data_IF_511952762633
#
_entry.id   IF_511952762633
#
_cell.length_a   1.000
_cell.length_b   1.000
_cell.length_c   1.000
_cell.angle_alpha   90.00
_cell.angle_beta   90.00
_cell.angle_gamma   90.00
#
_symmetry.space_group_name_H-M   'P 1'
#
loop_
_entity.id
_entity.type
_entity.pdbx_description
1 polymer ?
#
# COMPACT_ATOMS: atom_id res chain seq x y z
N UNK A 1 10.42 17.59 -7.19
CA UNK A 1 9.16 17.01 -6.77
C UNK A 1 9.65 16.94 -4.84
N UNK A 2 9.86 17.41 -3.96
CA UNK A 2 10.22 17.02 -2.92
C UNK A 2 8.77 16.61 -2.21
N UNK A 3 9.52 14.88 -2.32
CA UNK A 3 8.80 13.58 -1.75
C UNK A 3 9.07 14.00 0.17
N UNK A 4 8.18 14.24 1.03
CA UNK A 4 8.53 14.39 2.10
C UNK A 4 8.60 13.36 2.95
N UNK A 5 9.53 12.96 2.48
CA UNK A 5 10.50 11.88 3.26
C UNK A 5 10.33 12.28 4.79
N UNK A 6 9.66 11.18 5.43
CA UNK A 6 9.64 11.32 7.19
C UNK A 6 10.28 10.72 7.29
N UNK A 7 11.77 11.26 7.44
CA UNK A 7 13.08 11.16 8.02
C UNK A 7 12.35 10.45 9.49
N UNK A 8 12.85 9.00 9.30
CA UNK A 8 12.55 8.27 10.15
C UNK A 8 13.99 7.78 10.76
N UNK A 9 14.13 7.80 12.24
CA UNK A 9 15.63 7.31 12.64
C UNK A 9 15.74 5.58 13.19
N UNK A 10 15.35 5.11 11.97
CA UNK A 10 14.66 3.82 12.12
C UNK A 10 16.25 2.80 12.13
N UNK A 11 17.30 3.34 12.00
CA UNK A 11 18.57 2.52 12.28
C UNK A 11 19.98 3.46 13.03
N UNK A 12 19.68 3.18 14.01
CA UNK A 12 21.66 3.37 14.46
C UNK A 12 22.49 2.67 14.10
N UNK A 13 23.15 2.27 12.87
CA UNK A 13 23.94 1.60 12.01
C UNK A 13 25.75 1.39 13.32
N UNK A 14 25.38 2.29 14.67
CA UNK A 14 26.74 1.90 15.24
C UNK A 14 26.25 0.75 16.66
N UNK A 15 25.29 0.31 16.69
CA UNK A 15 24.83 -1.29 17.44
C UNK A 15 24.87 -2.31 16.78
N UNK A 16 25.21 -1.92 15.18
CA UNK A 16 25.43 -3.37 14.40
C UNK A 16 26.93 -3.37 14.12
N UNK A 17 27.65 -4.51 14.78
CA UNK A 17 28.98 -5.03 14.85
C UNK A 17 29.19 -4.74 12.89
N UNK A 18 30.81 -4.72 13.36
CA UNK A 18 31.21 -4.12 11.69
C UNK A 18 31.88 -5.57 10.98
N UNK A 19 31.82 -6.36 11.62
CA UNK A 19 32.69 -8.24 11.45
C UNK A 19 31.57 -8.33 10.72
N UNK A 20 30.12 -8.66 10.29
CA UNK A 20 28.87 -8.94 9.66
C UNK A 20 27.97 -9.94 10.86
N UNK A 21 29.39 -10.23 11.96
CA UNK A 21 28.28 -10.88 13.37
C UNK A 21 26.94 -10.79 13.60
N UNK A 22 26.29 -11.76 13.14
CA UNK A 22 24.45 -11.85 13.42
C UNK A 22 24.64 -11.17 15.08
N UNK A 23 23.84 -10.49 15.58
CA UNK A 23 23.95 -9.86 16.85
C UNK A 23 22.20 -9.57 16.83
N UNK A 24 22.04 -10.30 18.13
CA UNK A 24 20.42 -10.49 18.66
C UNK A 24 19.98 -10.41 19.55
N UNK A 25 19.06 -9.87 19.96
CA UNK A 25 18.18 -8.94 21.15
C UNK A 25 17.18 -9.88 21.36
N UNK A 26 17.01 -9.96 22.68
CA UNK A 26 15.51 -10.19 23.12
C UNK A 26 14.77 -9.34 23.76
N UNK A 27 13.44 -8.41 23.19
CA UNK A 27 12.36 -7.69 23.54
C UNK A 27 10.94 -8.23 24.08
N UNK A 28 10.24 -7.50 25.20
CA UNK A 28 9.12 -7.53 25.05
C UNK A 28 8.39 -7.04 24.47
N UNK A 29 7.41 -7.62 23.68
CA UNK A 29 6.78 -6.65 22.78
C UNK A 29 5.91 -5.31 23.39
N UNK A 30 6.29 -3.76 23.04
CA UNK A 30 5.46 -2.81 23.15
C UNK A 30 5.20 -2.48 22.17
N UNK A 31 4.32 -1.55 21.87
CA UNK A 31 3.10 -0.90 20.94
C UNK A 31 3.90 0.07 20.51
N UNK A 32 5.35 0.54 20.44
CA UNK A 32 6.42 1.06 19.86
C UNK A 32 7.08 -0.08 18.73
N UNK A 33 7.77 -1.34 19.55
CA UNK A 33 8.25 -2.13 18.79
C UNK A 33 7.42 -2.79 17.24
N UNK A 34 5.90 -2.80 18.02
CA UNK A 34 4.61 -3.72 17.32
C UNK A 34 4.68 -2.64 15.85
N UNK A 35 4.42 -1.12 16.44
CA UNK A 35 4.48 -0.14 15.40
C UNK A 35 6.27 -0.26 14.14
N UNK A 36 6.91 -0.45 14.67
CA UNK A 36 8.19 -0.47 13.84
C UNK A 36 8.59 -1.76 12.92
N UNK A 37 7.69 -2.98 13.72
CA UNK A 37 7.90 -3.88 12.94
C UNK A 37 6.81 -4.13 11.94
N UNK A 38 5.71 -3.80 12.09
CA UNK A 38 5.02 -2.93 11.29
C UNK A 38 4.87 -2.36 10.14
N UNK A 39 6.09 -1.16 10.30
CA UNK A 39 6.90 -0.17 9.03
C UNK A 39 7.23 -1.37 8.74
N UNK A 40 8.21 -1.99 8.79
CA UNK A 40 9.32 -2.90 8.10
C UNK A 40 8.69 -3.81 7.24
N UNK A 41 7.43 -4.23 7.35
CA UNK A 41 7.02 -5.35 6.64
C UNK A 41 5.23 -5.28 6.72
N UNK A 42 4.50 -3.98 6.20
CA UNK A 42 3.51 -3.50 6.37
C UNK A 42 2.64 -4.33 5.47
N UNK A 43 1.40 -4.73 5.74
CA UNK A 43 0.23 -5.30 4.68
C UNK A 43 0.25 -4.89 3.78
N UNK A 44 0.30 -5.70 2.55
CA UNK A 44 -0.67 -5.19 1.71
C UNK A 44 -1.46 -4.39 0.81
N UNK A 45 -1.27 -4.03 -0.44
CA UNK A 45 -3.07 -3.11 -0.59
C UNK A 45 -3.43 -4.27 -1.14
N UNK A 46 -3.21 -5.32 -1.47
CA UNK A 46 -3.99 -6.20 -1.59
C UNK A 46 -5.51 -6.40 -0.62
N UNK A 47 -6.72 -6.99 -1.45
CA UNK A 47 -8.12 -7.18 -0.57
C UNK A 47 -8.51 -8.51 -0.92
N UNK A 48 -9.37 -8.88 -0.55
CA UNK A 48 -10.18 -10.33 -0.80
C UNK A 48 -10.29 -10.65 -2.20
N UNK A 49 -10.95 -9.98 -2.81
CA UNK A 49 -11.85 -10.21 -3.71
C UNK A 49 -10.95 -9.18 -4.63
N UNK A 50 -9.70 -9.25 -4.91
CA UNK A 50 -8.54 -8.89 -6.17
C UNK A 50 -8.26 -9.74 -7.47
N UNK A 51 -8.64 -9.04 -8.50
CA UNK A 51 -8.19 -9.98 -9.83
C UNK A 51 -7.27 -8.37 -10.13
N UNK A 52 -6.06 -9.22 -11.22
CA UNK A 52 -5.85 -8.92 -12.25
C UNK A 52 -6.47 -7.33 -12.69
N UNK A 53 -5.91 -6.43 -13.33
CA UNK A 53 -6.55 -5.47 -13.75
C UNK A 53 -5.92 -5.61 -15.32
N UNK A 54 -5.35 -6.04 -15.62
CA UNK A 54 -4.88 -6.62 -16.77
C UNK A 54 -4.82 -8.49 -16.93
N UNK A 55 -4.96 -8.98 -18.25
CA UNK A 55 -4.84 -10.32 -18.97
C UNK A 55 -3.80 -11.07 -18.17
N UNK A 56 -4.10 -11.86 -17.49
CA UNK A 56 -2.60 -13.22 -17.40
C UNK A 56 -1.67 -13.16 -18.14
N UNK A 57 -2.01 -13.46 -19.66
CA UNK A 57 -1.03 -13.67 -20.99
C UNK A 57 -0.08 -12.28 -20.52
N UNK A 58 -0.40 -10.91 -20.30
CA UNK A 58 0.54 -10.14 -20.00
C UNK A 58 1.24 -10.08 -18.62
N UNK A 59 0.65 -10.58 -17.50
CA UNK A 59 1.31 -11.32 -16.44
C UNK A 59 2.68 -12.23 -16.49
N UNK A 60 2.18 -13.16 -17.24
CA UNK A 60 3.37 -14.04 -17.67
C UNK A 60 5.00 -13.26 -17.97
N UNK A 61 5.73 -14.30 -17.62
CA UNK A 61 6.95 -14.32 -18.26
C UNK A 61 6.89 -14.62 -19.35
N UNK A 62 7.64 -14.54 -20.73
CA UNK A 62 7.98 -14.97 -21.89
C UNK A 62 8.75 -16.10 -21.75
N UNK A 63 8.85 -16.51 -21.07
CA UNK A 63 9.37 -17.96 -20.75
C UNK A 63 8.58 -18.83 -19.82
N UNK A 64 7.85 -18.45 -19.17
CA UNK A 64 7.08 -19.08 -17.72
C UNK A 64 5.48 -18.70 -18.09
N UNK A 65 4.91 -19.72 -18.74
CA UNK A 65 2.96 -19.34 -19.05
C UNK A 65 2.53 -20.21 -17.48
N UNK A 66 1.54 -18.80 -17.57
CA UNK A 66 0.11 -19.68 -16.76
C UNK A 66 -0.25 -20.64 -16.96
N UNK A 67 -0.31 -21.80 -16.00
CA UNK A 67 -0.78 -22.98 -16.33
C UNK A 67 -1.71 -22.69 -17.36
N UNK A 68 -2.17 -23.89 -18.64
CA UNK A 68 -3.08 -24.35 -19.53
C UNK A 68 -4.70 -24.22 -18.47
N UNK A 69 -5.34 -23.60 -19.09
CA UNK A 69 -6.84 -23.58 -18.46
C UNK A 69 -6.72 -22.40 -17.65
N UNK A 70 -6.01 -21.50 -17.17
CA UNK A 70 -6.16 -20.37 -16.58
C UNK A 70 -6.89 -19.39 -16.81
N UNK A 71 -7.74 -18.92 -16.22
CA UNK A 71 -8.48 -17.58 -16.38
C UNK A 71 -7.84 -16.64 -17.19
N UNK A 72 -8.57 -15.63 -18.11
CA UNK A 72 -7.80 -14.20 -18.53
C UNK A 72 -7.30 -13.25 -17.17
N UNK A 73 -8.57 -13.12 -16.51
CA UNK A 73 -7.93 -12.49 -14.54
C UNK A 73 -7.83 -13.28 -14.10
N UNK A 74 -6.88 -12.74 -13.17
CA UNK A 74 -6.38 -13.99 -12.33
C UNK A 74 -6.61 -13.30 -10.59
N UNK A 75 -6.62 -14.06 -9.87
CA UNK A 75 -6.58 -13.45 -8.27
C UNK A 75 -5.39 -13.25 -7.99
N UNK A 76 -5.41 -12.14 -6.48
CA UNK A 76 -3.88 -11.91 -6.30
C UNK A 76 -3.04 -13.49 -5.61
N UNK A 77 -3.98 -14.17 -5.14
CA UNK A 77 -3.45 -15.85 -4.72
C UNK A 77 -2.70 -16.67 -5.74
N UNK A 78 -3.60 -16.39 -6.80
CA UNK A 78 -2.98 -17.41 -8.21
C UNK A 78 -2.03 -16.36 -8.47
N UNK A 79 -1.65 -15.13 -8.47
CA UNK A 79 -0.15 -14.74 -9.10
C UNK A 79 1.04 -14.90 -8.16
N UNK A 80 0.42 -15.03 -6.80
CA UNK A 80 1.25 -15.47 -6.19
C UNK A 80 2.23 -17.04 -5.77
N UNK A 81 1.00 -17.80 -6.49
CA UNK A 81 1.54 -19.31 -6.66
C UNK A 81 2.18 -19.17 -7.95
N UNK A 82 2.18 -18.03 -9.04
CA UNK A 82 2.64 -18.57 -10.25
C UNK A 82 4.06 -17.94 -10.13
N UNK A 83 4.06 -16.93 -9.20
CA UNK A 83 5.77 -16.24 -9.02
C UNK A 83 6.37 -17.42 -8.15
N UNK A 84 6.28 -17.72 -7.10
CA UNK A 84 6.62 -19.08 -5.77
C UNK A 84 6.92 -20.00 -7.17
N UNK A 85 5.97 -20.80 -7.94
CA UNK A 85 6.84 -21.87 -8.66
C UNK A 85 7.24 -21.20 -9.97
N UNK A 86 7.42 -19.98 -10.25
CA UNK A 86 8.57 -19.48 -11.12
C UNK A 86 10.06 -19.43 -9.95
N UNK A 87 10.10 -18.59 -8.73
CA UNK A 87 11.12 -19.03 -8.34
C UNK A 87 11.61 -20.28 -7.52
N UNK A 88 10.76 -21.28 -7.69
CA UNK A 88 11.27 -22.91 -7.57
C UNK A 88 11.91 -23.17 -8.47
N UNK A 89 11.32 -23.13 -9.61
CA UNK A 89 11.48 -23.27 -11.06
C UNK A 89 12.86 -23.52 -11.41
N UNK A 90 13.55 -22.24 -10.98
CA UNK A 90 14.28 -21.50 -11.25
C UNK A 90 15.51 -21.49 -9.87
N UNK A 91 15.54 -21.77 -9.10
CA UNK A 91 16.43 -22.31 -8.31
C UNK A 91 16.70 -20.63 -7.18
N UNK A 92 15.54 -19.74 -7.48
CA UNK A 92 15.74 -18.55 -6.80
C UNK A 92 15.23 -18.73 -5.56
N UNK A 93 14.97 -19.62 -4.40
CA UNK A 93 14.35 -19.73 -3.28
C UNK A 93 15.18 -19.86 -2.36
N UNK A 94 16.61 -20.22 -3.02
CA UNK A 94 17.39 -20.18 -1.84
C UNK A 94 18.48 -18.91 -1.77
N UNK A 95 18.38 -17.90 -2.83
CA UNK A 95 18.76 -16.92 -2.58
C UNK A 95 18.00 -15.63 -2.23
N UNK A 96 17.16 -16.01 -1.26
CA UNK A 96 15.93 -15.01 -0.68
C UNK A 96 15.91 -15.18 0.60
N UNK A 97 16.63 -14.27 1.25
CA UNK A 97 16.39 -14.16 2.66
C UNK A 97 14.70 -13.76 3.55
N UNK A 98 14.03 -14.22 3.34
CA UNK A 98 12.34 -13.66 3.82
C UNK A 98 12.37 -12.77 4.99
N UNK A 99 11.99 -12.23 5.42
CA UNK A 99 11.60 -11.80 6.71
C UNK A 99 12.19 -10.60 6.91
N UNK A 100 13.64 -10.01 6.15
CA UNK A 100 14.80 -9.73 6.50
C UNK A 100 13.99 -8.38 6.00
N UNK A 101 14.42 -7.50 6.47
CA UNK A 101 14.36 -5.76 5.94
C UNK A 101 16.17 -4.91 5.95
N UNK A 102 16.13 -4.06 4.92
CA UNK A 102 17.12 -3.50 4.27
C UNK A 102 17.26 -1.93 5.13
N UNK A 103 17.91 -1.91 6.18
CA UNK A 103 17.07 -0.59 7.63
C UNK A 103 18.37 0.50 6.43
N UNK A 104 19.61 -0.04 6.25
CA UNK A 104 20.99 1.17 5.38
C UNK A 104 20.94 0.12 4.35
N UNK A 105 21.57 1.10 3.73
CA UNK A 105 22.45 0.69 2.58
C UNK A 105 23.03 2.00 2.15
N UNK A 106 24.49 2.16 2.08
CA UNK A 106 25.51 2.92 2.35
C UNK A 106 26.89 2.15 1.44
N UNK A 107 27.34 3.44 0.25
CA UNK A 107 28.16 3.31 -0.58
C UNK A 107 29.48 3.47 -0.08
N UNK A 108 30.26 2.73 0.43
CA UNK A 108 31.74 3.09 1.25
C UNK A 108 32.92 3.59 0.60
N UNK A 109 33.75 3.52 1.15
CA UNK A 109 35.00 4.67 0.60
C UNK A 109 35.38 3.75 -0.53
N UNK A 110 35.85 2.03 -0.56
CA UNK A 110 36.32 1.17 -1.00
C UNK A 110 35.24 0.87 -2.64
N UNK A 111 34.42 1.85 -2.71
CA UNK A 111 33.58 1.34 -3.88
C UNK A 111 32.40 0.23 -3.63
N UNK A 112 32.42 -0.41 -2.75
CA UNK A 112 31.24 -1.26 -1.79
C UNK A 112 30.23 -0.76 -1.41
N UNK A 113 28.95 -1.85 -1.71
CA UNK A 113 27.53 -1.15 -0.23
C UNK A 113 27.66 -1.96 0.57
N UNK A 114 27.25 -1.50 1.78
CA UNK A 114 27.37 -1.48 2.72
C UNK A 114 25.50 -1.76 3.57
N UNK A 115 25.48 -3.02 3.54
CA UNK A 115 23.97 -2.79 4.19
C UNK A 115 23.71 -3.61 5.53
N UNK A 116 22.96 -2.81 6.22
CA UNK A 116 22.58 -2.84 7.95
C UNK A 116 21.48 -4.02 7.10
N UNK A 117 21.20 -4.80 8.06
CA UNK A 117 19.74 -5.66 7.81
C UNK A 117 19.18 -6.43 9.41
N UNK A 118 18.03 -6.09 9.03
CA UNK A 118 17.23 -6.91 10.30
C UNK A 118 16.02 -7.79 10.27
N UNK A 119 16.21 -8.58 11.02
CA UNK A 119 15.13 -9.45 10.97
C UNK A 119 14.22 -9.70 12.27
N UNK A 120 13.02 -10.13 12.56
CA UNK A 120 12.16 -9.85 14.16
C UNK A 120 11.32 -11.14 13.53
N UNK A 121 11.57 -12.01 14.99
CA UNK A 121 10.76 -13.45 15.12
C UNK A 121 10.00 -13.03 16.06
N UNK A 122 8.28 -13.00 16.29
CA UNK A 122 7.61 -12.31 16.96
C UNK A 122 6.84 -13.67 17.45
N UNK A 123 6.84 -14.17 19.03
CA UNK A 123 6.86 -15.39 19.72
C UNK A 123 5.21 -14.56 20.58
N UNK A 124 4.29 -16.22 20.38
CA UNK A 124 3.51 -15.97 20.98
C UNK A 124 3.03 -15.92 22.70
N UNK A 125 4.56 -15.65 23.59
CA UNK A 125 4.81 -15.53 24.62
C UNK A 125 4.90 -14.06 24.70
N UNK A 126 4.39 -12.89 23.44
CA UNK A 126 5.06 -11.70 23.70
C UNK A 126 6.22 -11.57 23.84
N UNK A 127 7.41 -11.97 23.81
CA UNK A 127 8.61 -11.85 23.02
C UNK A 127 9.12 -11.75 21.69
N UNK A 128 9.38 -10.63 21.58
CA UNK A 128 10.61 -10.44 20.35
C UNK A 128 11.67 -10.79 19.88
N UNK A 129 12.48 -11.38 19.08
CA UNK A 129 13.68 -11.05 19.22
C UNK A 129 14.31 -10.68 17.68
N UNK A 130 14.97 -9.73 17.81
CA UNK A 130 15.63 -8.75 16.60
C UNK A 130 16.72 -9.34 16.75
N UNK A 131 17.27 -10.12 15.14
CA UNK A 131 18.86 -10.05 14.73
C UNK A 131 18.95 -9.08 13.65
N UNK A 132 20.01 -8.05 14.23
CA UNK A 132 20.50 -7.99 13.49
C UNK A 132 21.94 -7.79 12.36
N UNK A 133 22.67 -7.88 11.53
CA UNK A 133 23.80 -7.74 10.88
C UNK A 133 24.36 -7.06 9.87
N UNK A 134 25.36 -6.65 9.36
CA UNK A 134 26.71 -6.22 8.34
C UNK A 134 26.32 -6.96 7.20
N UNK A 135 26.29 -6.70 5.88
CA UNK A 135 26.50 -7.44 4.43
C UNK A 135 27.58 -6.67 3.56
N UNK A 136 27.96 -7.01 2.92
CA UNK A 136 28.97 -6.34 1.35
C UNK A 136 28.72 -6.99 0.50
N UNK A 137 28.25 -5.69 -0.79
CA UNK A 137 28.17 -5.76 -1.42
C UNK A 137 28.98 -5.05 -2.91
N UNK A 138 29.31 -5.71 -4.02
CA UNK A 138 29.69 -5.02 -5.07
C UNK A 138 28.69 -4.05 -5.72
N UNK A 139 26.96 -4.46 -5.76
CA UNK A 139 26.20 -3.72 -5.99
C UNK A 139 25.01 -3.96 -6.08
N UNK A 140 23.68 -3.14 -5.58
CA UNK A 140 22.39 -2.85 -4.98
C UNK A 140 21.53 -2.66 -6.07
N UNK A 141 20.72 -4.01 -6.03
CA UNK A 141 19.29 -3.49 -6.93
C UNK A 141 17.98 -3.25 -6.01
N UNK A 142 17.51 -1.92 -6.32
CA UNK A 142 16.71 -1.41 -5.22
C UNK A 142 15.40 -1.94 -6.32
N UNK A 143 14.60 -3.04 -5.74
CA UNK A 143 13.30 -3.65 -6.05
C UNK A 143 12.13 -3.17 -5.43
N UNK A 144 12.10 -2.62 -4.00
CA UNK A 144 11.28 -2.40 -2.98
C UNK A 144 10.00 -2.13 -3.01
N UNK A 145 9.66 -1.95 -4.94
CA UNK A 145 8.34 -1.18 -5.26
C UNK A 145 7.77 0.03 -4.34
N UNK A 146 6.94 0.72 -5.16
CA UNK A 146 6.38 1.79 -5.18
C UNK A 146 5.07 1.92 -4.85
N UNK A 147 3.95 1.45 -4.15
CA UNK A 147 2.95 1.43 -3.77
C UNK A 147 3.02 1.19 -2.15
N UNK A 148 4.32 0.96 -1.47
CA UNK A 148 4.18 0.77 -0.35
C UNK A 148 3.69 1.73 0.80
N UNK A 149 3.92 2.98 0.63
CA UNK A 149 3.82 4.27 1.58
C UNK A 149 2.59 4.99 0.91
N UNK A 150 1.05 4.72 2.08
CA UNK A 150 0.10 5.85 1.63
C UNK A 150 0.59 7.06 1.31
N UNK A 151 -0.56 7.62 -0.16
CA UNK A 151 -0.03 9.19 -0.07
C UNK A 151 -1.11 9.54 0.79
N UNK A 152 -1.41 10.42 1.62
CA UNK A 152 -2.69 11.03 2.05
C UNK A 152 -2.63 12.50 1.63
N UNK A 153 -3.17 13.05 1.14
CA UNK A 153 -2.73 14.45 0.43
C UNK A 153 -3.72 15.50 1.89
N UNK A 154 -2.84 16.20 1.74
CA UNK A 154 -3.06 17.75 2.56
C UNK A 154 -4.66 18.60 2.23
N UNK A 155 -5.97 17.98 2.39
CA UNK A 155 -6.96 18.38 2.35
C UNK A 155 -7.21 19.42 3.73
N UNK A 156 -8.09 20.47 3.11
CA UNK A 156 -8.22 21.64 4.39
C UNK A 156 -9.28 20.56 5.21
N UNK A 157 -8.72 20.95 6.64
CA UNK A 157 -9.82 20.37 8.00
C UNK A 157 -10.02 18.57 8.11
N UNK A 158 -9.33 17.72 6.59
CA UNK A 158 -9.04 16.45 6.97
C UNK A 158 -8.27 15.83 8.17
N UNK A 159 -7.50 16.75 8.48
CA UNK A 159 -6.68 16.07 9.89
C UNK A 159 -7.68 16.05 11.33
N UNK A 160 -8.44 17.40 11.58
CA UNK A 160 -9.46 17.75 12.14
C UNK A 160 -10.71 16.73 11.76
N UNK A 161 -10.68 16.38 10.97
CA UNK A 161 -12.62 15.23 10.84
C UNK A 161 -11.69 14.05 11.00
N UNK A 162 -10.45 13.76 10.74
CA UNK A 162 -10.02 12.09 11.05
C UNK A 162 -10.23 12.30 12.51
N UNK A 163 -9.55 13.13 13.37
CA UNK A 163 -9.26 13.13 14.59
C UNK A 163 -10.93 13.05 15.28
N UNK A 164 -11.97 13.57 14.86
CA UNK A 164 -13.31 13.34 15.58
C UNK A 164 -13.40 12.34 14.78
N UNK A 165 -14.14 11.34 13.64
CA UNK A 165 -14.09 10.34 13.27
C UNK A 165 -12.81 9.08 12.45
N UNK A 166 -11.97 8.50 13.78
CA UNK A 166 -11.08 8.49 13.51
C UNK A 166 -10.92 7.05 12.27
N UNK A 167 -12.40 6.20 12.62
CA UNK A 167 -12.62 4.74 11.75
C UNK A 167 -13.33 5.31 10.27
N UNK A 168 -13.62 6.70 10.12
CA UNK A 168 -14.44 7.08 8.96
C UNK A 168 -13.58 7.14 7.79
N UNK A 169 -12.07 7.46 7.85
CA UNK A 169 -10.77 7.61 7.08
C UNK A 169 -10.00 6.85 7.01
N UNK A 170 -9.85 5.96 5.87
CA UNK A 170 -9.00 5.07 5.60
C UNK A 170 -8.25 5.38 4.11
N UNK A 171 -7.16 4.65 3.95
CA UNK A 171 -6.17 5.29 2.79
C UNK A 171 -6.79 3.77 1.67
N UNK A 172 -7.20 3.55 0.50
CA UNK A 172 -7.45 2.79 -0.01
C UNK A 172 -6.60 1.50 0.15
N UNK A 173 -5.26 1.61 0.52
CA UNK A 173 -4.39 0.02 0.87
C UNK A 173 -4.59 -0.68 1.93
N UNK A 174 -5.45 0.36 3.12
CA UNK A 174 -6.47 -0.46 3.97
C UNK A 174 -7.80 -1.27 3.67
N UNK A 175 -8.51 -0.91 2.36
CA UNK A 175 -9.64 -1.37 2.02
C UNK A 175 -9.48 -2.94 2.00
N UNK A 176 -10.35 -3.85 2.52
CA UNK A 176 -9.84 -5.38 2.51
C UNK A 176 -11.23 -6.32 1.97
N UNK A 177 -12.04 -5.77 2.08
CA UNK A 177 -13.35 -6.47 1.61
C UNK A 177 -14.44 -5.59 1.40
N UNK A 178 -15.75 -5.66 1.04
CA UNK A 178 -16.81 -4.89 0.44
C UNK A 178 -18.00 -4.83 1.70
N UNK A 179 -17.67 -5.87 2.42
CA UNK A 179 -19.00 -6.03 3.33
C UNK A 179 -18.53 -4.98 4.74
N UNK A 180 -17.61 -4.45 4.84
CA UNK A 180 -17.18 -3.70 6.12
C UNK A 180 -17.62 -2.15 5.54
N UNK A 181 -18.32 -2.14 4.42
CA UNK A 181 -18.92 -0.58 3.83
C UNK A 181 -20.59 -1.25 3.30
N UNK A 182 -21.08 -2.25 3.92
CA UNK A 182 -22.40 -2.75 4.38
C UNK A 182 -23.24 -1.30 4.51
N UNK A 183 -24.48 -0.75 3.33
CA UNK A 183 -25.26 -0.19 3.86
C UNK A 183 -24.79 1.76 4.47
N UNK A 184 -23.44 1.69 3.83
CA UNK A 184 -22.68 2.91 4.36
C UNK A 184 -22.67 3.85 2.86
N UNK A 185 -22.59 4.90 3.32
CA UNK A 185 -22.24 6.26 2.32
C UNK A 185 -20.86 6.57 1.87
N UNK A 186 -20.28 6.32 1.24
CA UNK A 186 -18.88 5.55 0.75
C UNK A 186 -18.30 7.00 -0.70
N UNK A 187 -17.41 7.95 0.59
CA UNK A 187 -16.58 8.88 -0.80
C UNK A 187 -15.27 8.39 -0.96
N UNK A 188 -14.81 7.93 -2.07
CA UNK A 188 -13.19 7.83 -2.76
C UNK A 188 -12.78 9.05 -3.28
N UNK A 189 -12.09 9.24 -2.69
CA UNK A 189 -10.87 10.48 -3.35
C UNK A 189 -10.03 9.86 -4.06
N UNK A 190 -10.48 9.78 -5.19
CA UNK A 190 -9.46 9.35 -6.56
C UNK A 190 -10.10 8.55 -7.39
N UNK A 191 -9.99 8.53 -8.68
CA UNK A 191 -10.72 8.30 -10.13
C UNK A 191 -9.28 7.44 -10.56
N UNK A 192 -8.65 6.95 -9.99
CA UNK A 192 -7.13 5.75 -10.93
C UNK A 192 -8.24 4.46 -10.78
N UNK A 193 -7.17 3.70 -10.75
CA UNK A 193 -7.09 1.76 -10.61
C UNK A 193 -7.90 1.72 -9.37
N UNK A 194 -7.18 2.05 -8.35
CA UNK A 194 -7.51 1.85 -6.81
C UNK A 194 -8.90 2.84 -6.75
N UNK A 195 -9.44 3.64 -6.91
CA UNK A 195 -10.53 4.23 -6.47
C UNK A 195 -11.77 3.74 -7.39
N UNK A 196 -11.55 3.26 -8.94
CA UNK A 196 -12.41 2.79 -10.03
C UNK A 196 -12.63 0.93 -9.14
N UNK A 197 -11.35 0.27 -8.85
CA UNK A 197 -11.61 -1.16 -8.77
C UNK A 197 -12.51 -1.40 -7.32
N UNK A 198 -12.47 -0.10 -6.02
CA UNK A 198 -12.35 -0.62 -5.07
C UNK A 198 -14.32 0.38 -4.86
N UNK A 199 -14.43 1.07 -6.26
CA UNK A 199 -15.92 1.33 -6.33
C UNK A 199 -16.88 0.39 -6.57
N UNK A 200 -16.11 -0.52 -7.76
CA UNK A 200 -16.69 -1.59 -8.38
C UNK A 200 -16.91 -2.29 -7.19
N UNK A 201 -15.85 -3.10 -6.07
CA UNK A 201 -16.04 -3.66 -5.37
C UNK A 201 -17.21 -3.66 -4.48
N UNK A 202 -17.39 -2.05 -4.11
CA UNK A 202 -18.80 -1.70 -3.19
C UNK A 202 -20.32 -1.75 -3.83
N UNK A 203 -20.12 -2.07 -4.93
CA UNK A 203 -21.45 -1.96 -5.75
C UNK A 203 -22.52 -2.97 -5.40
N UNK A 204 -23.60 -2.77 -4.81
CA UNK A 204 -24.32 -3.99 -4.50
C UNK A 204 -24.42 -3.90 -2.71
N UNK A 205 -23.04 -3.07 -2.20
CA UNK A 205 -22.59 -3.59 -0.70
C UNK A 205 -22.68 -2.41 -0.16
N UNK A 206 -22.59 -1.28 -0.82
CA UNK A 206 -22.71 0.55 -0.30
C UNK A 206 -24.06 1.08 -0.18
N UNK A 207 -24.63 1.55 0.60
CA UNK A 207 -25.44 2.00 0.11
C UNK A 207 -25.58 3.18 -0.69
N UNK A 208 -24.43 4.29 -0.88
CA UNK A 208 -24.28 4.99 -2.18
C UNK A 208 -22.72 5.14 -2.02
N UNK A 209 -22.26 5.84 -3.45
CA UNK A 209 -20.91 5.92 -3.37
C UNK A 209 -20.45 6.95 -4.54
N UNK A 210 -19.69 7.95 -3.91
CA UNK A 210 -19.43 8.78 -4.63
C UNK A 210 -17.99 9.37 -4.45
N UNK A 211 -17.35 9.11 -6.00
CA UNK A 211 -16.22 9.47 -6.21
C UNK A 211 -15.64 10.74 -6.38
N UNK A 212 -14.95 11.77 -6.13
CA UNK A 212 -13.91 12.93 -5.92
C UNK A 212 -12.89 12.60 -7.14
N UNK A 213 -13.18 14.01 -8.31
CA UNK A 213 -11.92 13.70 -8.81
C UNK A 213 -11.13 14.74 -9.18
N UNK A 214 -9.73 14.99 -9.01
CA UNK A 214 -9.15 15.88 -9.49
C UNK A 214 -8.92 16.16 -10.51
N UNK A 215 -9.45 17.43 -11.36
CA UNK A 215 -8.85 17.85 -12.59
C UNK A 215 -10.46 17.04 -13.43
N UNK A 216 -10.21 17.02 -14.87
CA UNK A 216 -10.84 16.50 -16.33
C UNK A 216 -10.97 15.29 -15.78
N UNK A 217 -12.46 14.83 -15.94
CA UNK A 217 -12.68 13.23 -16.22
C UNK A 217 -12.35 12.90 -17.48
N UNK A 218 -12.10 13.37 -18.61
CA UNK A 218 -11.72 12.99 -19.91
C UNK A 218 -10.16 13.55 -19.95
N UNK A 219 -9.36 12.55 -20.30
CA UNK A 219 -7.57 13.00 -20.27
C UNK A 219 -7.02 12.67 -21.44
N UNK A 220 -6.16 12.94 -21.83
CA UNK A 220 -5.26 13.01 -23.37
C UNK A 220 -4.97 11.34 -22.98
N UNK A 221 -5.06 10.50 -21.98
CA UNK A 221 -4.66 9.52 -21.55
C UNK A 221 -5.30 8.28 -21.79
N UNK A 222 -5.03 7.65 -23.02
CA UNK A 222 -6.29 6.73 -23.29
C UNK A 222 -6.76 5.52 -22.14
N UNK A 223 -5.20 5.05 -21.55
CA UNK A 223 -5.05 4.24 -20.48
C UNK A 223 -6.47 4.73 -19.04
N UNK A 224 -6.57 6.16 -18.79
CA UNK A 224 -6.92 6.59 -17.68
C UNK A 224 -8.65 6.63 -17.98
N UNK A 225 -9.07 6.86 -19.53
CA UNK A 225 -10.18 6.40 -19.77
C UNK A 225 -10.95 5.35 -19.93
N UNK A 226 -9.99 4.54 -20.29
CA UNK A 226 -10.72 2.90 -20.31
C UNK A 226 -10.45 2.43 -18.97
N UNK A 227 -9.70 2.92 -17.97
CA UNK A 227 -9.72 2.79 -15.95
C UNK A 227 -11.28 3.40 -16.34
N UNK A 228 -11.65 5.14 -16.22
CA UNK A 228 -12.71 4.87 -15.89
C UNK A 228 -14.01 5.10 -16.58
N UNK A 229 -14.14 4.25 -17.89
CA UNK A 229 -15.12 3.55 -18.50
C UNK A 229 -15.73 2.70 -17.46
N UNK A 230 -14.97 1.87 -16.54
CA UNK A 230 -15.08 0.72 -15.97
C UNK A 230 -15.83 1.19 -14.34
N UNK A 231 -16.10 2.41 -13.94
CA UNK A 231 -16.39 3.28 -13.01
C UNK A 231 -18.43 2.67 -12.92
N UNK A 232 -18.83 1.86 -12.12
CA UNK A 232 -19.96 1.50 -12.02
C UNK A 232 -21.39 2.76 -12.39
N UNK A 233 -22.73 2.19 -13.08
CA UNK A 233 -23.39 3.28 -13.02
C UNK A 233 -24.18 4.08 -11.97
N UNK A 234 -23.95 3.31 -10.94
CA UNK A 234 -24.51 3.43 -9.49
C UNK A 234 -23.74 4.70 -8.43
N UNK A 235 -22.34 4.72 -9.16
CA UNK A 235 -21.48 5.99 -8.91
C UNK A 235 -21.66 7.85 -8.92
N UNK A 236 -22.11 8.37 -7.86
CA UNK A 236 -21.98 9.77 -8.44
C UNK A 236 -20.50 9.93 -8.56
N UNK A 237 -20.34 11.32 -9.29
CA UNK A 237 -18.62 11.34 -10.02
C UNK A 237 -18.71 13.02 -9.43
N UNK A 238 -18.08 13.76 -8.56
CA UNK A 238 -17.84 15.03 -8.17
C UNK A 238 -16.26 15.61 -8.69
N UNK A 239 -16.67 16.91 -8.37
CA UNK A 239 -15.30 17.57 -8.61
C UNK A 239 -14.36 17.39 -7.24
N UNK A 240 -13.41 17.79 -7.08
CA UNK A 240 -12.54 17.59 -5.93
C UNK A 240 -12.64 18.19 -4.51
N UNK A 241 -12.34 17.42 -3.67
CA UNK A 241 -12.84 17.59 -2.76
C UNK A 241 -12.30 19.17 -1.77
N UNK A 242 -13.03 20.07 -1.49
CA UNK A 242 -12.37 21.64 -0.97
C UNK A 242 -12.37 21.46 0.61
N UNK A 243 -12.89 20.79 1.58
CA UNK A 243 -12.37 20.38 2.50
C UNK A 243 -13.40 19.59 3.37
N UNK A 244 -13.05 19.27 4.17
CA UNK A 244 -13.51 18.14 5.31
C UNK A 244 -14.34 19.08 5.90
N UNK A 245 -15.03 19.80 5.95
CA UNK A 245 -16.13 20.57 6.81
C UNK A 245 -17.45 21.24 5.92
N UNK A 246 -17.59 22.21 6.82
CA UNK A 246 -18.90 22.60 5.68
C UNK A 246 -18.71 24.12 5.27
N UNK A 247 -19.48 25.06 4.81
CA UNK A 247 -18.96 26.19 4.08
C UNK A 247 -18.88 27.02 5.18
N UNK A 248 -19.37 27.03 6.58
CA UNK A 248 -18.40 28.29 7.61
C UNK A 248 -17.92 27.53 7.83
N UNK A 249 -17.10 26.77 7.53
CA UNK A 249 -15.72 26.14 8.08
C UNK A 249 -15.32 24.99 9.44
N UNK A 250 -16.76 24.63 10.19
CA UNK A 250 -17.14 23.86 10.94
C UNK A 250 -17.26 22.09 10.58
N UNK A 251 -16.69 21.51 11.41
CA UNK A 251 -16.16 19.84 11.18
C UNK A 251 -17.19 19.14 12.05
N UNK A 252 -18.25 19.38 11.17
CA UNK A 252 -19.37 18.89 11.06
C UNK A 252 -20.18 17.25 11.04
N UNK A 253 -19.42 16.74 10.20
CA UNK A 253 -19.57 15.57 9.54
C UNK A 253 -19.85 15.64 7.85
N UNK A 254 -19.80 16.87 7.48
CA UNK A 254 -20.31 17.28 6.44
C UNK A 254 -18.98 17.52 5.14
N UNK A 255 -18.72 17.52 3.93
CA UNK A 255 -17.80 17.27 2.77
C UNK A 255 -17.79 18.52 1.86
N UNK A 256 -17.53 19.68 1.49
CA UNK A 256 -17.41 20.59 0.57
C UNK A 256 -16.17 20.27 -0.41
N UNK A 257 -17.14 20.32 -1.66
CA UNK A 257 -16.42 20.10 -2.81
C UNK A 257 -16.19 21.14 -3.45
N UNK A 258 -15.29 21.38 -4.43
CA UNK A 258 -14.83 22.40 -5.15
C UNK A 258 -16.15 23.45 -6.47
N UNK A 259 -16.92 23.07 -6.05
CA UNK A 259 -18.14 23.06 -6.89
C UNK A 259 -19.34 23.62 -5.86
N UNK A 260 -18.70 24.00 -4.53
CA UNK A 260 -19.70 24.60 -3.44
C UNK A 260 -20.83 23.23 -3.20
N UNK A 261 -20.97 22.63 -3.77
CA UNK A 261 -21.81 21.25 -3.08
C UNK A 261 -20.92 20.57 -1.56
N UNK A 262 -22.30 20.04 -1.02
CA UNK A 262 -22.00 19.52 0.29
C UNK A 262 -22.53 18.20 0.43
N UNK A 263 -21.61 17.07 0.51
CA UNK A 263 -22.19 16.08 1.04
C UNK A 263 -22.20 15.97 2.99
N UNK A 264 -23.34 15.59 2.95
CA UNK A 264 -23.81 15.19 4.21
C UNK A 264 -24.08 13.61 4.32
N UNK A 265 -23.84 13.26 5.49
CA UNK A 265 -24.21 11.79 6.10
C UNK A 265 -25.73 11.29 5.77
#
# INVERSE_FOLDING_TARGET
>A
MPTSRISLDDGNADDVPKDGTKHTRMYEITPELRQRIFRKCPPSGCYRDLFSNIPSQHLAYPDFAFPEGTSGLVTHQEILAYLERYATTFNLMELIDFGTSVDIAVKTVDDEWELVLSKYDVYPSGFVKETKWRERFDAVVAASGIHQEPYVPDIKDLTAFNKMWPVKVAHSKQFRRPEDFKDKNVLLIGVRVSGVDIARSLEGFAKSITMALKGNFTTPFPVENIIRAKIPKCVDVKCEVASFSNPEGIVDGSITFQDGTVLKD
#
